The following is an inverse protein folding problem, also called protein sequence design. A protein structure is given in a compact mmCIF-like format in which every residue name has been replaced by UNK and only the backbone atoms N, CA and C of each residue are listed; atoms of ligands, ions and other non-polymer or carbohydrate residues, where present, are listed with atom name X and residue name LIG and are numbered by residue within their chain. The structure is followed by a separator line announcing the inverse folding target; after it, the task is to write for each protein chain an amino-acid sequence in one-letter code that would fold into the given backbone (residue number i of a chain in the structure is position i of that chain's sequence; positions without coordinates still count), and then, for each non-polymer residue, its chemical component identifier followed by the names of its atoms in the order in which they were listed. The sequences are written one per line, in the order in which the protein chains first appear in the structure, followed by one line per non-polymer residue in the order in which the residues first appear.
data_IF_786453982930
#
_entry.id   IF_786453982930
#
_cell.length_a   1.000
_cell.length_b   1.000
_cell.length_c   1.000
_cell.angle_alpha   90.00
_cell.angle_beta   90.00
_cell.angle_gamma   90.00
#
_symmetry.space_group_name_H-M   'P 1'
#
loop_
_entity.id
_entity.type
_entity.pdbx_description
1 polymer ?
#
# COMPACT_ATOMS: atom_id res chain seq x y z
N UNK A 1 10.79 -16.04 14.78
CA UNK A 1 11.10 -14.74 14.68
C UNK A 1 9.92 -13.97 15.05
N UNK A 2 10.14 -13.57 16.08
CA UNK A 2 8.46 -12.54 17.18
C UNK A 2 8.43 -11.18 15.92
N UNK A 3 7.44 -11.46 15.30
CA UNK A 3 6.69 -9.92 14.53
C UNK A 3 6.60 -9.15 15.24
N UNK A 4 7.51 -7.54 14.54
CA UNK A 4 8.01 -6.32 15.23
C UNK A 4 6.65 -5.99 15.29
N UNK A 5 6.18 -5.02 16.44
CA UNK A 5 5.00 -3.82 16.78
C UNK A 5 4.84 -3.56 15.73
N UNK A 6 5.21 -2.72 14.82
CA UNK A 6 5.40 -1.44 13.46
C UNK A 6 4.71 -2.91 12.72
N UNK A 7 4.94 -4.01 12.37
CA UNK A 7 4.45 -4.91 11.45
C UNK A 7 3.54 -5.08 11.77
N UNK A 8 3.12 -5.98 12.61
CA UNK A 8 1.82 -6.15 13.55
C UNK A 8 0.67 -5.18 12.78
N UNK A 9 1.45 -3.75 13.16
CA UNK A 9 -0.07 -2.77 13.49
C UNK A 9 0.22 -2.14 11.58
N UNK A 10 1.11 -2.39 10.89
CA UNK A 10 0.30 -1.87 9.24
C UNK A 10 -0.03 -3.27 9.15
N UNK A 11 0.05 -4.27 9.43
CA UNK A 11 -0.88 -5.66 8.31
C UNK A 11 -2.17 -5.60 8.90
N UNK A 12 -2.55 -4.95 10.05
CA UNK A 12 -3.40 -5.23 10.78
C UNK A 12 -4.69 -3.67 9.84
N UNK A 13 -3.81 -2.71 9.99
CA UNK A 13 -4.17 -1.35 9.36
C UNK A 13 -4.62 -1.84 7.43
N UNK A 14 -3.36 -2.13 7.37
CA UNK A 14 -3.89 -2.89 5.47
C UNK A 14 -4.78 -3.41 5.43
N UNK A 15 -4.92 -4.63 6.10
CA UNK A 15 -5.78 -5.37 5.53
C UNK A 15 -7.22 -4.75 6.10
N UNK A 16 -7.26 -4.05 7.15
CA UNK A 16 -8.39 -3.20 7.56
C UNK A 16 -8.94 -2.34 6.32
N UNK A 17 -7.47 -1.43 5.50
CA UNK A 17 -7.91 -0.91 4.59
C UNK A 17 -8.43 -1.32 3.08
N UNK A 18 -7.77 -2.47 3.28
CA UNK A 18 -8.35 -3.71 1.81
C UNK A 18 -9.68 -4.13 1.82
N UNK A 19 -10.02 -4.25 3.04
CA UNK A 19 -11.14 -4.60 3.37
C UNK A 19 -12.53 -3.86 3.23
N UNK A 20 -12.12 -2.79 3.84
CA UNK A 20 -12.81 -1.62 3.95
C UNK A 20 -13.41 -0.97 2.38
N UNK A 21 -12.17 -0.93 1.69
CA UNK A 21 -11.50 -0.25 0.28
C UNK A 21 -12.42 -0.90 -0.93
N UNK A 22 -12.00 -2.27 -0.51
CA UNK A 22 -12.62 -3.45 -1.42
C UNK A 22 -14.53 -3.89 -1.02
N UNK A 23 -14.96 -3.66 -0.09
CA UNK A 23 -16.75 -3.67 0.39
C UNK A 23 -16.83 -2.57 -0.26
N UNK A 24 -16.68 -1.19 -0.38
CA UNK A 24 -17.45 0.10 -0.41
C UNK A 24 -16.72 0.52 -2.18
N UNK A 25 -15.94 -0.11 -2.64
CA UNK A 25 -15.65 -0.19 -4.08
C UNK A 25 -16.67 -0.76 -4.87
N UNK A 26 -17.26 -1.98 -4.22
CA UNK A 26 -17.64 -2.89 -4.44
C UNK A 26 -19.16 -2.16 -4.70
N UNK A 27 -19.35 -1.80 -3.76
CA UNK A 27 -20.94 -1.40 -3.14
C UNK A 27 -20.77 -0.21 -4.48
N UNK A 28 -20.53 0.37 -4.15
CA UNK A 28 -20.44 1.85 -5.06
C UNK A 28 -20.71 1.34 -6.73
N UNK A 29 -19.92 0.55 -7.11
CA UNK A 29 -20.16 -0.20 -8.70
C UNK A 29 -21.01 -1.26 -9.06
N UNK A 30 -22.04 -1.84 -7.80
CA UNK A 30 -23.00 -2.30 -7.79
C UNK A 30 -24.14 -1.34 -7.58
N UNK A 31 -24.83 -0.43 -7.00
CA UNK A 31 -25.49 0.12 -6.22
C UNK A 31 -25.74 1.44 -6.68
N UNK A 32 -24.51 2.17 -6.87
CA UNK A 32 -24.51 3.58 -7.17
C UNK A 32 -24.33 3.39 -8.91
N UNK A 33 -23.69 2.86 -9.16
CA UNK A 33 -23.16 2.77 -10.93
C UNK A 33 -23.31 1.35 -11.41
N UNK A 34 -25.03 1.04 -11.32
CA UNK A 34 -25.45 -0.32 -11.74
C UNK A 34 -24.98 -0.75 -13.27
N UNK A 35 -24.57 -2.09 -13.91
CA UNK A 35 -23.86 -2.21 -14.69
C UNK A 35 -22.41 -1.76 -14.83
N UNK A 36 -21.83 -1.31 -14.19
CA UNK A 36 -20.31 -1.16 -13.92
C UNK A 36 -19.56 -1.97 -12.85
N UNK A 37 -19.99 -2.86 -12.13
CA UNK A 37 -19.27 -3.77 -11.88
C UNK A 37 -18.57 -4.59 -12.93
N UNK A 38 -17.40 -4.67 -12.92
CA UNK A 38 -16.76 -5.51 -14.13
C UNK A 38 -15.85 -6.36 -12.86
N UNK A 39 -15.73 -7.81 -14.22
CA UNK A 39 -15.12 -9.17 -13.47
C UNK A 39 -13.26 -8.60 -13.19
N UNK A 40 -12.88 -7.89 -13.52
CA UNK A 40 -11.30 -7.67 -13.51
C UNK A 40 -11.38 -6.95 -11.46
N UNK A 41 -12.72 -6.22 -11.07
CA UNK A 41 -12.38 -5.50 -9.98
C UNK A 41 -11.87 -6.10 -8.88
N UNK A 42 -12.06 -7.95 -8.01
CA UNK A 42 -11.41 -7.92 -7.30
C UNK A 42 -10.00 -8.12 -7.45
N UNK A 43 -8.98 -7.92 -8.42
CA UNK A 43 -8.29 -8.50 -8.65
C UNK A 43 -7.13 -6.77 -7.94
N UNK A 44 -7.99 -5.61 -8.33
CA UNK A 44 -7.46 -4.50 -7.60
C UNK A 44 -7.14 -4.35 -5.86
N UNK A 45 -7.97 -4.53 -5.14
CA UNK A 45 -7.42 -4.65 -3.76
C UNK A 45 -6.77 -5.77 -3.67
N UNK A 46 -6.37 -6.55 -3.91
CA UNK A 46 -5.58 -8.18 -4.02
C UNK A 46 -3.98 -7.36 -4.51
N UNK A 47 -3.84 -7.29 -5.59
CA UNK A 47 -3.05 -6.42 -5.89
C UNK A 47 -2.29 -5.66 -5.03
N UNK A 48 -3.06 -4.33 -4.74
CA UNK A 48 -2.33 -3.56 -3.57
C UNK A 48 -2.12 -4.12 -2.51
N UNK A 49 -2.87 -4.82 -1.29
CA UNK A 49 -2.53 -6.16 -0.37
C UNK A 49 -1.21 -6.49 -0.37
N UNK A 50 -1.63 -7.59 -1.57
CA UNK A 50 -0.09 -8.28 -1.59
C UNK A 50 1.36 -7.14 -2.13
N UNK A 51 0.93 -6.25 -2.80
CA UNK A 51 2.18 -5.31 -2.18
C UNK A 51 2.31 -4.83 -1.27
N UNK A 52 1.40 -4.19 -0.35
CA UNK A 52 1.63 -4.12 0.79
C UNK A 52 2.31 -5.34 1.94
N UNK A 53 2.18 -6.12 1.92
CA UNK A 53 2.85 -7.17 2.38
C UNK A 53 4.24 -7.51 2.18
N UNK A 54 4.31 -7.24 0.88
CA UNK A 54 5.35 -7.06 0.62
C UNK A 54 6.54 -6.22 0.59
N UNK A 55 5.94 -4.76 0.77
CA UNK A 55 6.31 -3.51 1.46
C UNK A 55 6.80 -3.75 2.93
N UNK A 56 5.79 -4.17 3.74
CA UNK A 56 6.43 -4.66 5.29
C UNK A 56 7.49 -5.27 5.58
N UNK A 57 7.19 -6.17 4.53
CA UNK A 57 8.36 -7.59 4.63
C UNK A 57 10.32 -7.04 4.21
N UNK A 58 9.96 -6.08 3.26
CA UNK A 58 10.93 -5.43 3.07
C UNK A 58 11.67 -4.38 3.75
N UNK A 59 10.30 -3.44 4.32
CA UNK A 59 10.48 -2.60 5.60
C UNK A 59 11.40 -3.24 7.12
N UNK A 60 10.63 -4.31 7.25
CA UNK A 60 11.04 -4.50 8.53
C UNK A 60 12.50 -5.69 8.49
N UNK A 61 12.57 -5.75 7.60
CA UNK A 61 14.03 -6.26 6.62
C UNK A 61 15.14 -5.43 7.21
N UNK A 62 14.70 -4.26 6.76
CA UNK A 62 15.83 -2.90 6.49
C UNK A 62 16.06 -2.23 7.77
N UNK A 63 14.58 -2.43 8.21
CA UNK A 63 14.80 -2.11 9.69
C UNK A 63 15.84 -2.47 10.96
N UNK A 64 16.14 -3.54 10.31
CA UNK A 64 16.90 -4.71 11.41
C UNK A 64 17.87 -4.35 10.90
N UNK A 65 18.65 -4.59 9.77
CA UNK A 65 20.17 -4.95 9.03
C UNK A 65 20.30 -3.79 8.41
N UNK A 66 19.58 -2.56 8.47
CA UNK A 66 20.66 -1.37 7.38
C UNK A 66 19.37 -0.04 7.73
N UNK A 67 19.09 0.36 8.78
CA UNK A 67 18.17 1.30 9.76
C UNK A 67 18.56 2.63 9.08
N UNK A 68 19.77 2.98 8.36
CA UNK A 68 19.60 4.29 7.79
C UNK A 68 19.17 4.12 6.30
N UNK A 69 19.37 3.10 5.81
CA UNK A 69 18.63 3.29 4.29
C UNK A 69 17.46 3.22 4.28
N UNK A 70 16.53 3.13 5.34
CA UNK A 70 15.03 3.05 5.30
C UNK A 70 14.10 3.94 4.05
N UNK A 71 14.69 5.40 3.84
CA UNK A 71 14.28 6.19 3.17
C UNK A 71 14.82 5.93 1.60
N UNK A 72 15.68 5.21 1.46
CA UNK A 72 16.32 5.08 -0.02
C UNK A 72 15.23 3.81 -0.23
N UNK A 73 15.00 2.77 0.72
CA UNK A 73 14.24 1.65 0.77
C UNK A 73 12.40 1.96 0.13
N UNK A 74 12.40 2.97 0.85
CA UNK A 74 10.47 3.60 0.80
C UNK A 74 10.50 4.28 -0.53
N UNK A 75 11.94 4.80 -1.30
CA UNK A 75 11.49 5.33 -2.53
C UNK A 75 11.93 4.39 -3.53
N UNK A 76 12.96 3.54 -3.79
CA UNK A 76 12.76 2.27 -4.04
C UNK A 76 11.28 1.56 -4.36
N UNK A 77 10.98 1.28 -2.97
CA UNK A 77 9.74 0.73 -3.07
C UNK A 77 8.14 1.63 -4.03
N UNK A 78 8.42 2.31 -4.06
CA UNK A 78 7.39 3.52 -4.86
C UNK A 78 7.50 3.20 -6.04
N UNK A 79 8.94 3.37 -6.65
CA UNK A 79 9.80 3.55 -8.18
C UNK A 79 9.04 1.93 -8.53
N UNK A 80 9.20 1.22 -7.83
CA UNK A 80 8.78 -0.50 -8.31
C UNK A 80 7.40 -0.98 -8.50
N UNK A 81 6.51 0.21 -7.37
CA UNK A 81 5.01 -0.43 -7.01
C UNK A 81 4.36 0.65 -8.62
N UNK A 82 4.88 1.77 -8.81
CA UNK A 82 4.60 2.46 -10.03
C UNK A 82 5.00 1.39 -11.36
N UNK A 83 6.30 1.20 -11.32
CA UNK A 83 6.70 0.09 -12.75
C UNK A 83 5.81 -1.00 -13.14
N UNK A 84 5.43 -1.72 -11.78
CA UNK A 84 4.44 -2.89 -11.68
C UNK A 84 3.57 -2.35 -11.80
N UNK A 85 2.81 -1.31 -11.45
CA UNK A 85 1.33 -0.30 -11.40
C UNK A 85 0.86 -0.43 -13.21
N UNK A 86 1.94 0.12 -13.86
CA UNK A 86 2.17 0.06 -15.37
C UNK A 86 2.20 -0.69 -15.96
N UNK A 87 2.96 -1.92 -15.87
CA UNK A 87 3.09 -2.96 -16.54
C UNK A 87 1.53 -3.79 -16.63
N UNK A 88 1.11 -4.24 -15.24
CA UNK A 88 -0.56 -4.58 -14.87
C UNK A 88 -1.44 -3.90 -15.83
N UNK A 89 -1.28 -2.30 -15.75
CA UNK A 89 -2.12 -1.77 -16.57
C UNK A 89 -2.27 -1.66 -18.26
N UNK A 90 -1.27 -1.72 -18.22
CA UNK A 90 -0.94 -2.17 -20.20
C UNK A 90 -1.49 -3.22 -19.65
N UNK A 91 -0.79 -4.24 -19.55
CA UNK A 91 -1.26 -5.46 -19.74
C UNK A 91 -2.84 -6.07 -19.92
N UNK A 92 -3.47 -5.51 -18.72
CA UNK A 92 -4.81 -5.10 -18.46
C UNK A 92 -5.36 -4.87 -19.71
N UNK A 93 -5.55 -4.04 -20.30
CA UNK A 93 -6.04 -2.86 -21.17
C UNK A 93 -5.94 -3.59 -22.69
N UNK A 94 -5.01 -4.34 -22.88
CA UNK A 94 -4.82 -5.17 -23.99
C UNK A 94 -5.54 -6.65 -23.85
N UNK A 95 -5.29 -7.21 -22.88
CA UNK A 95 -6.57 -8.27 -22.42
C UNK A 95 -8.00 -8.21 -22.53
N UNK A 96 -7.82 -7.09 -21.99
CA UNK A 96 -10.11 -6.89 -21.54
C UNK A 96 -10.00 -5.55 -21.77
N UNK A 97 -10.39 -5.31 -22.92
CA UNK A 97 -11.00 -4.25 -23.60
C UNK A 97 -11.98 -3.20 -23.33
N UNK A 98 -12.80 -4.31 -23.24
CA UNK A 98 -14.41 -3.51 -22.82
C UNK A 98 -14.29 -2.47 -21.79
N UNK A 99 -14.01 -3.34 -20.71
CA UNK A 99 -13.96 -2.88 -19.52
C UNK A 99 -12.85 -2.09 -19.03
N UNK A 100 -11.70 -1.44 -19.67
CA UNK A 100 -10.35 -1.38 -19.38
C UNK A 100 -10.21 0.26 -18.87
N UNK A 101 -11.32 1.04 -19.39
CA UNK A 101 -11.26 2.10 -18.47
C UNK A 101 -12.22 2.40 -17.52
N UNK A 102 -12.51 1.60 -16.91
CA UNK A 102 -13.31 1.79 -16.11
C UNK A 102 -12.04 0.83 -14.70
N UNK A 103 -11.54 -0.46 -15.10
CA UNK A 103 -10.64 -0.66 -14.55
C UNK A 103 -9.29 -0.08 -14.45
N UNK A 104 -8.95 1.19 -15.59
CA UNK A 104 -7.42 2.21 -14.92
C UNK A 104 -8.08 3.20 -13.99
N UNK A 105 -9.70 3.85 -13.79
CA UNK A 105 -10.37 4.78 -13.19
C UNK A 105 -10.06 3.98 -12.12
N UNK A 106 -10.63 2.95 -11.95
CA UNK A 106 -10.82 2.37 -10.49
C UNK A 106 -9.39 2.05 -9.35
N UNK A 107 -8.50 1.25 -10.70
CA UNK A 107 -7.30 1.52 -10.56
C UNK A 107 -6.33 2.69 -9.56
N UNK A 108 -6.26 3.58 -10.12
CA UNK A 108 -5.65 4.88 -10.02
C UNK A 108 -6.49 5.63 -8.73
N UNK A 109 -8.08 5.33 -8.80
CA UNK A 109 -8.44 5.66 -7.41
C UNK A 109 -7.60 5.16 -6.13
N UNK A 110 -7.50 3.40 -6.40
CA UNK A 110 -6.73 2.71 -4.95
C UNK A 110 -5.24 3.05 -4.84
N UNK A 111 -5.08 3.47 -5.96
CA UNK A 111 -3.31 3.31 -6.09
C UNK A 111 -3.06 4.84 -5.03
N UNK A 112 -3.44 5.99 -5.33
CA UNK A 112 -4.12 7.37 -4.68
C UNK A 112 -4.04 6.77 -3.20
N UNK A 113 -5.38 6.10 -2.98
CA UNK A 113 -5.50 5.89 -1.25
C UNK A 113 -4.73 5.15 -1.06
N UNK A 114 -4.01 4.01 -0.97
CA UNK A 114 -2.92 3.35 -0.69
C UNK A 114 -1.23 4.22 -0.64
N UNK A 115 -1.07 4.75 -1.97
CA UNK A 115 -0.11 5.72 -1.83
C UNK A 115 -0.18 7.05 -0.65
N UNK A 116 -1.26 7.27 -0.21
CA UNK A 116 -1.52 8.21 1.17
C UNK A 116 -1.38 7.81 2.02
N UNK A 117 -2.27 6.26 2.14
CA UNK A 117 -2.22 4.95 3.47
C UNK A 117 -0.12 5.37 3.96
N UNK A 118 0.01 4.38 2.80
CA UNK A 118 2.02 4.26 2.52
C UNK A 118 2.60 5.35 3.17
N UNK A 119 2.69 6.46 2.88
CA UNK A 119 3.01 7.41 3.04
C UNK A 119 2.93 8.23 4.52
N UNK A 120 1.68 8.57 4.88
CA UNK A 120 1.19 8.40 6.62
C UNK A 120 1.77 7.69 7.57
N UNK A 121 1.89 6.09 6.99
CA UNK A 121 2.55 5.45 7.82
C UNK A 121 4.01 5.79 7.62
N UNK A 122 4.68 5.67 7.14
CA UNK A 122 6.10 5.63 6.63
C UNK A 122 6.38 7.08 7.67
N UNK A 123 5.72 8.08 7.47
CA UNK A 123 5.94 9.31 7.81
C UNK A 123 6.02 9.68 10.06
N UNK A 124 4.54 8.54 10.12
CA UNK A 124 5.00 8.36 11.53
C UNK A 124 5.80 7.52 12.20
N UNK A 125 6.18 6.59 11.39
CA UNK A 125 7.24 5.80 12.03
C UNK A 125 8.44 6.66 12.14
N UNK A 126 8.85 7.57 11.12
CA UNK A 126 10.12 8.31 10.67
C UNK A 126 9.97 9.33 12.64
N UNK A 127 8.93 9.75 12.29
CA UNK A 127 8.90 11.39 13.42
C UNK A 127 8.91 10.10 15.00
N UNK A 128 8.23 8.82 14.95
CA UNK A 128 8.31 8.16 16.21
C UNK A 128 9.80 7.79 16.44
N UNK A 129 10.28 7.38 15.53
CA UNK A 129 11.77 7.08 15.64
C UNK A 129 12.91 8.28 15.89
N UNK A 130 12.82 9.33 15.27
CA UNK A 130 13.19 10.52 16.22
C UNK A 130 13.27 10.98 17.55
N UNK A 131 11.61 11.08 17.97
CA UNK A 131 11.29 11.39 19.45
C UNK A 131 11.89 10.49 20.22
N UNK A 132 11.88 8.79 19.85
CA UNK A 132 12.51 7.37 20.69
C UNK A 132 14.20 7.92 21.05
N UNK A 133 14.63 8.85 19.96
CA UNK A 133 16.24 9.04 19.96
C UNK A 133 16.08 10.16 20.82
N UNK A 134 15.89 11.62 21.12
CA UNK A 134 15.42 12.58 21.50
C UNK A 134 15.49 12.26 22.93
N UNK A 135 14.66 11.58 23.80
CA UNK A 135 13.87 10.99 24.60
C UNK A 135 15.26 10.37 25.41
N UNK A 136 16.07 9.45 24.93
CA UNK A 136 17.08 8.59 25.34
C UNK A 136 18.24 9.44 25.51
N UNK A 137 18.71 10.49 24.26
CA UNK A 137 19.81 11.59 24.56
C UNK A 137 19.77 12.38 26.05
N UNK A 138 18.44 12.77 26.27
CA UNK A 138 18.12 13.42 27.47
C UNK A 138 18.01 12.59 28.84
N UNK A 139 17.69 11.05 28.38
CA UNK A 139 17.87 10.68 29.64
C UNK A 139 19.37 9.99 30.32
N UNK A 140 20.31 9.98 29.33
CA UNK A 140 21.48 10.03 29.27
C UNK A 140 22.49 10.94 29.38
N UNK A 141 22.01 12.04 29.61
CA UNK A 141 22.96 13.47 29.96
C UNK A 141 22.65 13.65 31.55
#
# INVERSE_FOLDING_TARGET
MSISLTKRNFLYQITLLTLIAGWVGAGILHYLLPGHYFGGYPFIPVYFFLFGLFEISMFDACRKHAPQKMLLLYMAMKVMKMLLSVILLVVYCFAVREEAKLFLLTFILYYIVYLIYETWFFFTYEVGKKQKKEKKNETNA
#
